data_IF_155072599644
#
_entry.id   IF_155072599644
#
_cell.length_a   1.000
_cell.length_b   1.000
_cell.length_c   1.000
_cell.angle_alpha   90.00
_cell.angle_beta   90.00
_cell.angle_gamma   90.00
#
_symmetry.space_group_name_H-M   'P 1'
#
loop_
_entity.id
_entity.type
_entity.pdbx_description
1 polymer ?
#
# COMPACT_ATOMS: atom_id res chain seq x y z
N UNK A 1 63.46 -6.13 8.77
CA UNK A 1 62.21 -7.09 8.31
C UNK A 1 60.78 -7.01 9.04
N UNK A 2 60.75 -6.93 10.43
CA UNK A 2 59.84 -6.62 11.51
C UNK A 2 59.40 -5.12 11.02
N UNK A 3 59.96 -4.23 10.85
CA UNK A 3 59.18 -2.56 10.55
C UNK A 3 58.55 -2.36 9.47
N UNK A 4 59.32 -3.41 8.49
CA UNK A 4 58.78 -3.00 7.01
C UNK A 4 57.03 -3.93 6.96
N UNK A 5 57.21 -4.60 7.42
CA UNK A 5 56.08 -5.59 7.93
C UNK A 5 54.65 -4.81 8.93
N UNK A 6 55.08 -4.26 9.92
CA UNK A 6 54.13 -3.18 10.71
C UNK A 6 53.58 -2.29 9.57
N UNK A 7 54.65 -1.99 8.91
CA UNK A 7 54.61 -0.65 7.66
C UNK A 7 53.49 -1.04 6.93
N UNK A 8 53.46 -2.23 6.20
CA UNK A 8 52.66 -2.44 5.12
C UNK A 8 51.43 -2.94 5.65
N UNK A 9 51.01 -3.33 7.07
CA UNK A 9 50.30 -4.05 7.65
C UNK A 9 49.16 -2.53 7.85
N UNK A 10 49.65 -1.93 8.24
CA UNK A 10 49.42 -0.40 8.75
C UNK A 10 48.27 0.60 7.45
N UNK A 11 48.91 0.07 6.58
CA UNK A 11 48.90 0.96 5.29
C UNK A 11 47.63 0.15 4.59
N UNK A 12 47.68 -1.37 4.70
CA UNK A 12 46.65 -2.22 4.08
C UNK A 12 45.43 -1.73 4.89
N UNK A 13 45.65 -1.84 6.29
CA UNK A 13 44.90 -1.76 7.35
C UNK A 13 43.86 0.30 7.18
N UNK A 14 44.77 1.07 6.97
CA UNK A 14 44.30 2.10 6.30
C UNK A 14 43.55 2.12 5.40
N UNK A 15 43.66 1.54 4.29
CA UNK A 15 43.39 1.45 2.91
C UNK A 15 42.17 0.43 2.78
N UNK A 16 41.68 -0.28 3.55
CA UNK A 16 40.56 -0.88 4.14
C UNK A 16 39.76 -0.08 4.39
N UNK A 17 40.04 1.21 5.65
CA UNK A 17 39.33 1.30 6.47
C UNK A 17 38.64 2.89 5.82
N UNK A 18 39.26 3.27 4.19
CA UNK A 18 39.07 4.64 4.05
C UNK A 18 38.18 3.97 2.95
N UNK A 19 38.25 3.00 2.60
CA UNK A 19 37.02 1.60 1.62
C UNK A 19 36.11 1.76 1.91
N UNK A 20 36.22 1.27 3.20
CA UNK A 20 34.72 0.86 4.11
C UNK A 20 34.12 2.47 4.54
N UNK A 21 34.99 3.83 4.76
CA UNK A 21 33.91 4.80 4.58
C UNK A 21 33.87 5.37 3.46
N UNK A 22 34.34 5.36 2.67
CA UNK A 22 33.90 5.28 0.90
C UNK A 22 32.26 4.64 0.51
N UNK A 23 32.73 3.54 0.84
CA UNK A 23 31.19 2.93 0.43
C UNK A 23 30.19 3.64 1.08
N UNK A 24 30.68 3.66 2.71
CA UNK A 24 29.26 4.14 3.79
C UNK A 24 29.10 5.64 3.34
N UNK A 25 29.34 6.17 2.68
CA UNK A 25 29.89 7.66 2.30
C UNK A 25 28.74 7.67 0.97
N UNK A 26 29.22 6.99 -0.29
CA UNK A 26 28.09 6.48 -1.43
C UNK A 26 27.11 6.24 -0.47
N UNK A 27 27.03 4.94 -0.02
CA UNK A 27 25.63 4.60 0.21
C UNK A 27 24.97 6.05 1.23
N UNK A 28 25.19 6.20 1.84
CA UNK A 28 24.18 7.54 2.50
C UNK A 28 24.08 8.45 1.82
N UNK A 29 25.02 8.84 0.53
CA UNK A 29 24.45 9.73 -0.19
C UNK A 29 23.25 9.12 -1.27
N UNK A 30 23.25 7.88 -1.46
CA UNK A 30 22.31 7.01 -2.36
C UNK A 30 21.16 7.18 -1.83
N UNK A 31 21.24 6.71 -0.69
CA UNK A 31 19.86 6.51 0.26
C UNK A 31 19.19 7.87 0.75
N UNK A 32 20.19 9.36 0.75
CA UNK A 32 19.92 10.39 0.93
C UNK A 32 18.55 10.82 -0.70
N UNK A 33 19.52 10.44 -1.77
CA UNK A 33 19.18 10.95 -3.05
C UNK A 33 17.72 10.14 -3.08
N UNK A 34 17.78 8.54 -3.01
CA UNK A 34 16.52 7.58 -3.19
C UNK A 34 14.97 8.33 -2.50
N UNK A 35 15.61 8.67 -0.90
CA UNK A 35 14.71 9.16 0.00
C UNK A 35 13.87 10.49 -0.22
N UNK A 36 14.98 11.36 -1.33
CA UNK A 36 13.91 12.75 -2.44
C UNK A 36 13.06 12.39 -2.93
N UNK A 37 13.99 11.25 -4.08
CA UNK A 37 13.22 10.80 -5.47
C UNK A 37 11.68 9.92 -4.64
N UNK A 38 11.84 9.60 -4.13
CA UNK A 38 10.55 8.55 -3.47
C UNK A 38 9.76 9.53 -2.96
N UNK A 39 10.20 10.17 -1.85
CA UNK A 39 9.29 11.76 -1.91
C UNK A 39 8.63 12.71 -2.67
N UNK A 40 9.53 12.58 -3.84
CA UNK A 40 8.70 14.00 -4.78
C UNK A 40 8.32 12.93 -5.77
N UNK A 41 8.43 11.98 -6.23
CA UNK A 41 7.46 10.72 -7.24
C UNK A 41 6.21 11.20 -7.11
N UNK A 42 5.53 11.88 -8.40
CA UNK A 42 3.82 12.16 -8.84
C UNK A 42 3.67 12.90 -8.27
N UNK A 43 4.25 13.66 -7.42
CA UNK A 43 3.75 14.91 -7.00
C UNK A 43 3.92 15.66 -7.94
N UNK A 44 2.42 16.52 -8.02
CA UNK A 44 2.55 17.81 -8.26
C UNK A 44 2.81 18.82 -7.33
N UNK A 45 3.00 19.85 -7.91
CA UNK A 45 3.12 21.49 -7.00
C UNK A 45 1.73 22.05 -6.07
N UNK A 46 1.61 21.94 -5.06
CA UNK A 46 0.69 22.18 -3.87
C UNK A 46 0.07 20.88 -3.49
N UNK A 47 0.70 19.77 -4.32
CA UNK A 47 -0.56 18.31 -4.30
C UNK A 47 -0.64 17.86 -2.55
N UNK A 48 0.40 18.12 -2.18
CA UNK A 48 0.67 17.34 -0.59
C UNK A 48 -0.32 18.31 0.59
N UNK A 49 -0.41 19.75 -0.26
CA UNK A 49 -1.02 20.72 0.75
C UNK A 49 -2.55 20.71 0.79
N UNK A 50 -3.27 20.13 -0.72
CA UNK A 50 -4.84 19.54 -1.29
C UNK A 50 -5.62 19.18 -0.18
N UNK A 51 -6.75 19.49 0.14
CA UNK A 51 -7.23 18.37 0.98
C UNK A 51 -8.37 17.55 -0.13
N UNK A 52 -7.64 16.23 0.41
CA UNK A 52 -8.44 14.82 0.22
C UNK A 52 -9.10 14.37 0.49
N UNK A 53 -10.34 13.63 -0.25
CA UNK A 53 -11.28 12.99 0.84
C UNK A 53 -11.33 12.12 2.06
N UNK A 54 -11.94 12.01 2.70
CA UNK A 54 -11.10 11.61 4.31
C UNK A 54 -10.08 12.04 4.85
N UNK A 55 -9.61 12.76 4.75
CA UNK A 55 -8.38 13.72 5.32
C UNK A 55 -9.10 13.97 7.13
N UNK A 56 -9.86 14.06 7.15
CA UNK A 56 -10.96 14.06 8.58
C UNK A 56 -10.99 12.70 9.46
N UNK A 57 -11.35 11.69 8.71
CA UNK A 57 -10.98 10.61 9.32
C UNK A 57 -9.39 9.82 10.18
N UNK A 58 -8.17 10.49 9.52
CA UNK A 58 -7.18 10.02 10.03
C UNK A 58 -6.17 11.79 10.20
N UNK A 59 -7.40 13.04 11.19
CA UNK A 59 -6.73 14.26 11.03
C UNK A 59 -5.57 14.61 11.56
N UNK A 60 -5.59 13.68 12.77
CA UNK A 60 -3.98 13.96 13.29
C UNK A 60 -2.88 12.93 12.90
N UNK A 61 -2.65 12.33 11.42
CA UNK A 61 -2.14 11.47 10.94
C UNK A 61 -0.41 11.88 11.41
N UNK A 62 0.35 10.82 11.72
CA UNK A 62 2.00 10.71 12.01
C UNK A 62 2.55 10.79 10.60
N UNK A 63 1.78 9.69 10.09
CA UNK A 63 2.41 9.14 8.43
C UNK A 63 1.31 10.02 7.38
N UNK A 64 1.68 11.07 6.57
CA UNK A 64 0.79 11.23 5.30
C UNK A 64 1.94 11.44 4.12
N UNK A 65 1.20 10.08 3.38
CA UNK A 65 2.09 9.67 1.99
C UNK A 65 0.80 10.30 0.89
N UNK A 66 1.37 11.22 0.16
CA UNK A 66 0.62 11.74 -1.39
C UNK A 66 1.01 11.55 -2.41
N UNK A 67 0.62 11.28 -3.65
CA UNK A 67 1.19 10.18 -4.56
C UNK A 67 0.07 10.71 -5.98
N UNK A 68 0.65 10.98 -7.02
CA UNK A 68 -0.58 11.13 -8.08
C UNK A 68 0.06 10.67 -9.42
N UNK A 69 -0.19 10.22 -10.43
CA UNK A 69 -0.17 10.11 -11.91
C UNK A 69 -1.38 10.08 -12.40
N UNK A 70 -0.80 10.41 -14.08
CA UNK A 70 -1.47 11.07 -15.00
C UNK A 70 -1.94 9.92 -15.89
N UNK A 71 -3.38 9.57 -16.51
CA UNK A 71 -3.54 8.09 -16.61
C UNK A 71 -4.02 8.99 -18.44
N UNK A 72 -4.04 8.25 -19.47
CA UNK A 72 -4.24 8.82 -20.87
C UNK A 72 -5.77 8.05 -20.94
N UNK A 73 -6.63 8.03 -20.32
CA UNK A 73 -8.35 8.08 -19.92
C UNK A 73 -9.31 8.84 -19.33
N UNK A 74 -10.26 8.62 -20.14
CA UNK A 74 -11.29 9.35 -18.77
C UNK A 74 -11.54 8.60 -17.35
N UNK A 75 -12.17 9.42 -16.57
CA UNK A 75 -12.17 8.99 -15.21
C UNK A 75 -13.51 7.63 -15.16
N UNK A 76 -14.18 7.51 -15.89
CA UNK A 76 -15.09 6.73 -16.30
C UNK A 76 -14.51 5.09 -16.59
N UNK A 77 -13.35 4.95 -17.17
CA UNK A 77 -12.51 3.97 -17.62
C UNK A 77 -11.57 4.01 -16.60
N UNK A 78 -11.01 4.69 -15.53
CA UNK A 78 -10.32 4.31 -14.27
C UNK A 78 -11.05 3.82 -13.35
N UNK A 79 -12.11 4.28 -13.23
CA UNK A 79 -12.92 3.90 -11.95
C UNK A 79 -13.35 2.36 -11.90
N UNK A 80 -13.84 1.74 -12.78
CA UNK A 80 -13.86 -0.05 -12.39
C UNK A 80 -13.05 -0.64 -12.06
N UNK A 81 -11.25 0.00 -12.26
CA UNK A 81 -9.97 -0.82 -11.63
C UNK A 81 -9.92 -0.47 -10.40
N UNK A 82 -10.78 0.69 -9.85
CA UNK A 82 -10.45 1.38 -8.64
C UNK A 82 -11.84 0.96 -7.53
N UNK A 83 -13.09 0.61 -7.92
CA UNK A 83 -13.86 -0.18 -7.40
C UNK A 83 -13.69 -1.93 -7.60
N UNK A 84 -12.88 -2.43 -8.14
CA UNK A 84 -13.03 -4.04 -7.77
C UNK A 84 -11.56 -4.07 -6.70
N UNK A 85 -10.45 -3.21 -6.51
CA UNK A 85 -9.64 -3.69 -5.82
C UNK A 85 -10.07 -4.59 -4.67
N UNK A 86 -8.77 -4.86 -3.98
CA UNK A 86 -8.90 -6.01 -2.78
C UNK A 86 -8.37 -7.36 -3.19
N UNK A 87 -8.67 -8.23 -1.94
CA UNK A 87 -7.96 -9.39 -2.18
C UNK A 87 -9.62 -10.33 -2.35
N UNK A 88 -9.18 -11.60 -2.91
CA UNK A 88 -10.55 -11.84 -3.85
C UNK A 88 -11.18 -11.11 -4.54
N UNK A 89 -10.63 -10.07 -4.94
CA UNK A 89 -11.38 -9.23 -5.60
C UNK A 89 -10.43 -9.14 -7.02
N UNK A 90 -10.57 -7.96 -7.65
CA UNK A 90 -9.43 -7.44 -8.98
C UNK A 90 -8.12 -7.78 -8.08
N UNK A 91 -7.43 -7.79 -7.18
CA UNK A 91 -6.07 -7.36 -6.54
C UNK A 91 -5.96 -5.83 -6.28
N UNK A 92 -4.67 -6.06 -6.03
CA UNK A 92 -4.42 -4.97 -5.16
C UNK A 92 -3.78 -4.29 -6.90
N UNK A 93 -2.93 -4.24 -7.75
CA UNK A 93 -2.43 -4.30 -8.78
C UNK A 93 -1.19 -3.93 -8.30
N UNK A 94 -0.18 -4.24 -7.55
CA UNK A 94 0.95 -4.04 -7.21
C UNK A 94 1.77 -5.63 -7.03
N UNK A 95 3.05 -5.52 -6.92
CA UNK A 95 3.64 -6.64 -7.32
C UNK A 95 3.21 -7.71 -6.09
N UNK A 96 2.82 -9.32 -6.94
CA UNK A 96 2.66 -10.08 -6.63
C UNK A 96 3.32 -10.54 -5.14
N UNK A 97 4.38 -10.58 -5.53
CA UNK A 97 5.88 -10.92 -4.50
C UNK A 97 5.13 -9.97 -2.97
N UNK A 98 5.05 -8.83 -2.85
CA UNK A 98 4.58 -8.08 -2.06
C UNK A 98 3.12 -8.24 -1.51
N UNK A 99 2.47 -8.72 -2.32
CA UNK A 99 0.76 -9.24 -1.89
C UNK A 99 0.73 -10.40 -0.89
N UNK A 100 1.87 -11.14 -1.46
CA UNK A 100 1.96 -12.64 -0.54
C UNK A 100 2.21 -12.89 0.82
N UNK A 101 2.63 -11.83 1.36
CA UNK A 101 2.94 -12.13 2.66
C UNK A 101 1.30 -11.99 3.53
N UNK A 102 0.21 -11.41 2.59
CA UNK A 102 -0.85 -11.60 3.39
C UNK A 102 -2.00 -12.21 2.57
N UNK A 103 -1.75 -13.00 1.89
CA UNK A 103 -2.11 -14.21 0.91
C UNK A 103 -1.85 -15.02 1.37
N UNK A 104 -2.57 -16.17 2.30
CA UNK A 104 -1.95 -17.38 2.54
C UNK A 104 -1.66 -18.16 0.93
N UNK A 105 -1.04 -18.54 1.39
CA UNK A 105 0.47 -19.82 0.27
C UNK A 105 -0.73 -20.45 -0.55
N UNK A 106 -0.80 -20.15 -1.68
CA UNK A 106 -0.97 -21.12 -2.82
C UNK A 106 -2.90 -20.85 -3.13
N UNK A 107 -3.49 -19.82 -3.17
CA UNK A 107 -4.76 -19.51 -4.00
C UNK A 107 -4.18 -18.64 -5.05
N UNK A 108 -5.44 -18.75 -5.98
CA UNK A 108 -5.42 -18.35 -7.24
C UNK A 108 -5.60 -16.74 -7.24
N UNK A 109 -5.48 -16.32 -6.37
CA UNK A 109 -5.86 -15.02 -6.09
C UNK A 109 -4.61 -14.10 -5.67
N UNK A 110 -3.45 -14.40 -5.91
CA UNK A 110 -1.91 -13.78 -6.27
C UNK A 110 -1.79 -12.45 -7.05
N UNK A 111 -2.54 -13.11 -7.97
CA UNK A 111 -2.37 -12.20 -9.21
C UNK A 111 -3.83 -11.33 -9.40
N UNK A 112 -3.73 -10.12 -9.67
CA UNK A 112 -4.26 -8.89 -10.03
C UNK A 112 -4.88 -9.46 -11.35
N UNK A 113 -6.91 -8.67 -11.68
CA UNK A 113 -7.45 -8.97 -12.51
C UNK A 113 -6.82 -8.24 -14.04
N UNK A 114 -7.04 -8.89 -15.17
CA UNK A 114 -5.95 -7.94 -16.13
C UNK A 114 -7.72 -7.62 -16.90
N UNK A 115 -9.05 -8.08 -16.17
CA UNK A 115 -10.15 -7.44 -16.97
C UNK A 115 -11.07 -6.85 -15.78
N UNK A 116 -12.22 -5.93 -16.32
CA UNK A 116 -13.30 -5.45 -15.22
C UNK A 116 -14.00 -6.52 -14.71
N UNK A 117 -14.48 -6.97 -13.40
CA UNK A 117 -15.24 -7.91 -12.89
C UNK A 117 -16.22 -7.58 -12.40
N UNK A 118 -17.34 -7.44 -13.49
CA UNK A 118 -18.61 -6.95 -13.09
C UNK A 118 -19.20 -7.15 -11.82
N UNK A 119 -19.39 -8.27 -11.03
CA UNK A 119 -19.57 -8.89 -9.32
C UNK A 119 -18.97 -7.51 -8.68
N UNK A 120 -18.28 -7.22 -9.00
CA UNK A 120 -17.83 -5.87 -7.84
C UNK A 120 -17.22 -4.43 -8.33
N UNK A 121 -18.34 -3.96 -9.20
CA UNK A 121 -18.75 -2.78 -9.85
C UNK A 121 -19.57 -1.80 -8.64
N UNK A 122 -19.85 -2.89 -8.49
CA UNK A 122 -21.82 -2.35 -7.00
C UNK A 122 -21.20 -2.04 -5.66
N UNK A 123 -19.52 -1.55 -6.04
CA UNK A 123 -19.07 -1.29 -4.47
C UNK A 123 -19.91 -0.03 -3.52
N UNK A 124 -20.02 -0.01 -2.17
CA UNK A 124 -21.04 1.14 -1.77
C UNK A 124 -20.44 1.34 -0.39
N UNK A 125 -20.63 2.43 0.27
CA UNK A 125 -19.98 2.39 1.94
C UNK A 125 -20.78 1.73 2.31
N UNK A 126 -20.00 1.48 3.59
CA UNK A 126 -19.65 0.32 4.65
C UNK A 126 -19.47 -0.99 4.21
N UNK A 127 -19.07 -1.25 2.74
CA UNK A 127 -18.68 -2.69 2.03
C UNK A 127 -17.02 -2.72 2.76
N UNK A 128 -16.61 -3.89 2.96
CA UNK A 128 -15.48 -4.49 2.81
C UNK A 128 -14.74 -5.12 1.91
N UNK A 129 -13.66 -4.15 2.20
CA UNK A 129 -12.67 -3.84 0.63
C UNK A 129 -11.11 -4.97 1.67
N UNK A 130 -11.80 -6.27 0.89
CA UNK A 130 -10.52 -7.28 1.79
C UNK A 130 -9.11 -7.25 1.59
N UNK A 131 -8.22 -7.48 2.58
CA UNK A 131 -6.71 -7.44 2.49
C UNK A 131 -6.12 -8.92 2.48
N UNK A 132 -7.14 -9.48 3.49
CA UNK A 132 -6.87 -11.11 4.02
C UNK A 132 -8.57 -11.92 3.39
N UNK A 133 -8.86 -13.37 3.98
CA UNK A 133 -9.99 -14.07 3.59
C UNK A 133 -10.60 -13.33 4.28
N UNK A 134 -10.38 -12.79 5.34
CA UNK A 134 -11.45 -12.62 6.74
C UNK A 134 -11.27 -11.17 7.00
N UNK A 135 -10.56 -10.08 6.40
CA UNK A 135 -10.12 -8.53 7.02
C UNK A 135 -10.17 -7.79 6.05
N UNK A 136 -9.84 -6.39 5.93
CA UNK A 136 -9.86 -5.53 5.20
C UNK A 136 -10.28 -3.92 5.86
N UNK A 137 -9.73 -2.83 4.85
CA UNK A 137 -10.43 -1.61 5.22
C UNK A 137 -12.44 -1.64 4.68
N UNK A 138 -13.01 -1.08 5.38
CA UNK A 138 -13.73 -0.56 5.17
C UNK A 138 -13.84 0.82 4.14
N UNK A 139 -15.12 0.48 2.83
CA UNK A 139 -15.38 2.13 2.50
C UNK A 139 -15.96 2.74 3.10
N UNK A 140 -15.27 3.85 2.93
CA UNK A 140 -16.11 5.34 4.08
C UNK A 140 -16.68 6.16 2.83
N UNK A 141 -16.33 6.40 1.73
CA UNK A 141 -16.66 7.32 0.51
C UNK A 141 -16.76 6.00 -0.43
N UNK A 142 -17.45 6.12 -1.38
CA UNK A 142 -17.79 6.14 -2.68
C UNK A 142 -18.57 6.55 -3.81
N UNK A 143 -18.16 7.50 -3.86
CA UNK A 143 -18.03 8.31 -5.20
C UNK A 143 -17.65 7.88 -6.45
N UNK A 144 -18.48 7.21 -7.42
CA UNK A 144 -18.03 6.49 -8.83
C UNK A 144 -17.84 7.40 -9.68
N UNK A 145 -16.52 7.24 -10.55
CA UNK A 145 -15.94 7.91 -11.16
C UNK A 145 -15.41 9.08 -10.30
N UNK A 146 -15.03 9.55 -9.48
CA UNK A 146 -14.86 10.90 -7.91
C UNK A 146 -13.50 9.82 -7.02
N UNK A 147 -14.36 9.50 -6.57
CA UNK A 147 -13.68 8.91 -5.22
C UNK A 147 -13.36 7.27 -4.80
N UNK A 148 -12.72 6.96 -3.69
CA UNK A 148 -12.67 5.94 -3.09
C UNK A 148 -11.99 5.90 -1.56
N UNK A 149 -12.74 5.81 -0.65
CA UNK A 149 -11.89 6.19 0.66
C UNK A 149 -11.95 4.81 1.34
N UNK A 150 -11.04 4.23 1.44
CA UNK A 150 -10.43 2.97 2.80
C UNK A 150 -10.60 3.58 4.37
N UNK A 151 -10.83 2.98 4.98
CA UNK A 151 -10.77 3.26 6.80
C UNK A 151 -10.14 1.46 7.12
N UNK A 152 -9.08 1.54 8.30
CA UNK A 152 -9.13 0.84 8.93
C UNK A 152 -8.58 0.94 10.09
N UNK A 153 -9.24 0.45 11.31
CA UNK A 153 -8.16 0.73 12.44
C UNK A 153 -8.26 -0.41 13.05
N UNK A 154 -7.56 -0.26 14.56
CA UNK A 154 -7.14 -1.31 15.46
C UNK A 154 -8.55 -2.03 16.10
N UNK A 155 -9.34 -1.26 16.45
CA UNK A 155 -10.80 -1.93 17.07
C UNK A 155 -11.45 -2.99 15.71
N UNK A 156 -11.73 -2.60 14.51
CA UNK A 156 -11.93 -2.97 13.76
C UNK A 156 -10.98 -4.51 13.20
N UNK A 157 -9.34 -4.19 12.83
CA UNK A 157 -8.46 -5.22 12.93
C UNK A 157 -8.64 -6.54 13.88
N UNK A 158 -9.22 -5.76 14.98
CA UNK A 158 -9.29 -7.11 16.46
C UNK A 158 -10.29 -7.44 16.32
N UNK A 159 -11.65 -6.96 15.87
CA UNK A 159 -12.57 -8.03 15.33
C UNK A 159 -12.20 -8.80 14.74
N UNK A 160 -11.95 -8.22 13.62
CA UNK A 160 -11.57 -9.33 12.27
C UNK A 160 -10.75 -10.58 12.24
N UNK A 161 -10.10 -10.00 13.12
CA UNK A 161 -8.82 -10.87 14.16
C UNK A 161 -9.26 -12.08 14.81
N UNK A 162 -9.98 -11.63 15.67
CA UNK A 162 -10.62 -12.59 16.94
C UNK A 162 -12.10 -13.30 16.37
N UNK A 163 -12.45 -12.61 15.52
CA UNK A 163 -13.78 -14.16 14.06
C UNK A 163 -12.75 -15.09 13.32
N UNK A 164 -11.62 -14.46 13.12
CA UNK A 164 -10.63 -15.49 12.47
C UNK A 164 -10.33 -16.53 13.54
N UNK A 165 -10.26 -16.11 14.61
CA UNK A 165 -9.32 -17.23 15.34
C UNK A 165 -10.61 -17.93 15.99
N UNK A 166 -11.58 -17.26 16.42
CA UNK A 166 -12.90 -18.39 16.76
C UNK A 166 -13.07 -19.30 15.88
N UNK A 167 -13.17 -19.60 14.67
CA UNK A 167 -13.22 -20.35 13.28
C UNK A 167 -12.31 -21.36 13.36
N UNK A 168 -11.04 -20.73 13.58
CA UNK A 168 -9.75 -21.62 13.66
C UNK A 168 -9.86 -22.62 14.67
N UNK A 169 -10.21 -21.89 15.90
CA UNK A 169 -9.98 -23.01 17.01
C UNK A 169 -11.59 -23.82 17.17
N UNK A 170 -12.56 -23.71 16.14
CA UNK A 170 -13.80 -24.48 16.15
C UNK A 170 -13.20 -25.53 15.10
N UNK A 171 -12.38 -25.27 14.19
CA UNK A 171 -11.95 -26.15 13.04
C UNK A 171 -11.07 -26.95 13.82
N UNK A 172 -10.49 -26.95 14.83
CA UNK A 172 -9.40 -27.43 15.77
C UNK A 172 -10.26 -28.35 16.53
N UNK A 173 -11.05 -28.24 16.90
CA UNK A 173 -11.64 -29.00 18.09
C UNK A 173 -12.47 -29.85 17.30
N UNK A 174 -13.23 -29.22 16.04
CA UNK A 174 -13.79 -30.35 15.28
C UNK A 174 -12.72 -31.71 14.83
N UNK A 175 -11.81 -31.44 14.98
CA UNK A 175 -10.01 -32.56 14.91
C UNK A 175 -9.89 -33.27 15.76
N UNK A 176 -10.23 -32.31 16.96
CA UNK A 176 -10.23 -32.97 18.12
C UNK A 176 -9.00 -32.91 18.76
N UNK A 177 -8.60 -31.67 18.37
CA UNK A 177 -7.38 -30.50 19.31
C UNK A 177 -7.70 -29.62 19.95
N UNK A 178 -7.01 -29.23 20.62
CA UNK A 178 -6.46 -27.63 20.94
C UNK A 178 -6.24 -26.79 21.04
N UNK A 179 -6.69 -25.77 20.64
CA UNK A 179 -5.80 -24.36 20.55
C UNK A 179 -5.54 -23.49 21.31
N UNK A 180 -4.42 -23.25 22.21
CA UNK A 180 -3.65 -22.49 23.13
C UNK A 180 -3.63 -21.10 22.33
N UNK A 181 -4.39 -20.01 22.51
CA UNK A 181 -3.88 -18.47 22.45
C UNK A 181 -3.30 -17.93 23.20
N UNK A 182 -2.23 -17.30 22.73
CA UNK A 182 -1.61 -16.46 23.46
C UNK A 182 -2.30 -15.06 23.40
N UNK A 183 -3.11 -14.86 24.60
CA UNK A 183 -3.54 -13.43 24.88
C UNK A 183 -2.87 -12.73 24.75
N UNK A 184 -1.49 -12.54 25.01
CA UNK A 184 -0.97 -11.32 25.46
C UNK A 184 -0.72 -10.32 24.22
N UNK A 185 -0.69 -10.61 23.03
CA UNK A 185 -0.59 -9.77 21.74
C UNK A 185 -1.48 -8.75 21.99
N UNK A 186 -0.28 -7.66 22.32
CA UNK A 186 -0.85 -6.36 21.94
C UNK A 186 -0.85 -6.17 21.32
N UNK A 187 -1.47 -4.97 20.00
CA UNK A 187 -0.83 -4.10 19.21
C UNK A 187 -1.29 -3.00 19.22
N UNK A 188 -0.31 -1.91 19.11
CA UNK A 188 -0.67 -0.22 19.46
C UNK A 188 -1.74 0.10 18.99
N UNK A 189 -2.95 0.80 19.27
CA UNK A 189 -3.55 1.61 18.71
C UNK A 189 -3.15 2.46 17.18
N UNK A 190 -3.66 2.10 16.20
CA UNK A 190 -3.66 2.81 14.58
C UNK A 190 -5.16 2.97 14.41
N UNK A 191 -4.35 4.39 13.53
CA UNK A 191 -5.77 4.54 12.55
C UNK A 191 -5.31 4.92 11.10
N UNK A 192 -6.06 4.38 9.52
CA UNK A 192 -5.62 4.24 8.96
C UNK A 192 -6.83 5.01 7.89
N UNK A 193 -6.18 5.80 6.71
CA UNK A 193 -7.13 6.13 5.89
C UNK A 193 -6.45 6.45 4.31
N UNK A 194 -7.01 5.57 3.73
CA UNK A 194 -6.83 5.21 2.16
C UNK A 194 -7.44 5.87 0.98
N UNK A 195 -7.03 6.97 0.50
CA UNK A 195 -8.25 7.84 -0.52
C UNK A 195 -7.31 7.75 -2.06
N UNK A 196 -8.23 7.45 -2.89
CA UNK A 196 -8.13 7.39 -4.17
C UNK A 196 -8.98 8.45 -4.81
N UNK A 197 -8.55 9.10 -5.26
CA UNK A 197 -9.25 10.39 -5.86
C UNK A 197 -8.89 10.49 -7.32
N UNK A 198 -9.72 10.73 -8.34
CA UNK A 198 -9.96 10.93 -9.65
C UNK A 198 -10.31 12.44 -10.05
N UNK A 199 -9.24 13.18 -10.96
CA UNK A 199 -9.56 14.83 -11.28
C UNK A 199 -9.13 14.23 -12.51
N UNK A 200 -10.59 15.00 -13.54
CA UNK A 200 -10.22 15.10 -14.96
C UNK A 200 -9.13 15.85 -15.28
N UNK A 201 -8.87 15.66 -16.07
CA UNK A 201 -8.31 16.36 -16.95
C UNK A 201 -8.03 17.01 -18.60
N UNK A 202 -7.35 17.85 -18.86
CA UNK A 202 -7.93 18.21 -20.55
C UNK A 202 -7.59 17.24 -21.08
N UNK A 203 -8.82 16.87 -22.11
CA UNK A 203 -8.21 15.99 -23.15
C UNK A 203 -8.83 15.04 -22.70
N UNK A 204 -9.33 14.90 -21.79
CA UNK A 204 -10.35 12.86 -21.59
C UNK A 204 -9.50 12.67 -20.26
N UNK A 205 -8.13 12.68 -20.19
CA UNK A 205 -6.89 12.25 -19.44
C UNK A 205 -7.71 12.40 -17.90
N UNK A 206 -7.07 11.93 -16.66
CA UNK A 206 -7.58 11.49 -15.88
C UNK A 206 -6.16 11.61 -15.24
N UNK A 207 -6.04 12.37 -13.70
CA UNK A 207 -5.23 12.46 -12.49
C UNK A 207 -5.45 11.46 -11.53
N UNK A 208 -5.11 10.32 -11.54
CA UNK A 208 -5.32 9.61 -10.36
C UNK A 208 -4.33 9.94 -8.66
N UNK A 209 -5.03 10.53 -8.17
CA UNK A 209 -4.35 10.98 -6.38
C UNK A 209 -4.60 10.04 -5.00
N UNK A 210 -3.49 9.18 -4.88
CA UNK A 210 -3.87 7.92 -4.13
C UNK A 210 -3.31 9.20 -2.54
N UNK A 211 -3.45 9.14 -1.39
CA UNK A 211 -3.49 9.53 -0.31
C UNK A 211 -3.77 8.60 0.36
N UNK A 212 -2.18 8.05 1.96
CA UNK A 212 -2.26 7.07 2.62
C UNK A 212 -2.19 7.96 3.92
N UNK A 213 -3.25 8.11 4.82
CA UNK A 213 -2.98 8.77 6.07
C UNK A 213 -3.08 7.72 7.26
N UNK A 214 -2.11 7.56 8.12
CA UNK A 214 -1.71 6.65 8.87
C UNK A 214 -1.30 7.73 10.96
N UNK A 215 -1.66 7.04 12.02
CA UNK A 215 -1.76 7.51 13.00
C UNK A 215 -1.15 6.05 13.70
N UNK A 216 -0.09 5.98 14.35
CA UNK A 216 0.14 4.65 15.12
C UNK A 216 0.98 4.80 16.10
N UNK A 217 0.21 4.51 17.44
CA UNK A 217 0.74 4.83 19.03
C UNK A 217 1.75 3.75 19.09
N UNK A 218 3.15 4.55 18.59
CA UNK A 218 4.32 3.67 19.08
C UNK A 218 5.29 4.40 19.94
N UNK A 219 6.21 3.39 20.34
CA UNK A 219 7.41 4.33 21.33
C UNK A 219 8.46 4.83 20.59
N UNK A 220 8.93 5.68 20.84
CA UNK A 220 9.86 6.91 20.56
C UNK A 220 11.07 5.74 19.60
N UNK A 221 11.13 4.82 19.91
CA UNK A 221 12.29 3.99 19.45
C UNK A 221 11.70 3.28 18.44
N UNK A 222 10.20 3.03 18.25
CA UNK A 222 9.41 2.24 16.80
C UNK A 222 9.65 3.30 15.84
N UNK A 223 8.94 4.78 16.36
CA UNK A 223 9.31 5.67 15.71
C UNK A 223 10.44 6.14 15.13
N UNK A 224 11.66 5.76 15.12
CA UNK A 224 12.65 6.19 14.47
C UNK A 224 12.79 4.82 12.73
N UNK A 225 11.90 3.58 13.15
CA UNK A 225 11.75 3.48 12.13
C UNK A 225 10.69 3.84 10.93
N UNK A 226 10.25 5.23 11.31
CA UNK A 226 9.05 5.54 10.24
C UNK A 226 9.59 5.59 8.69
N UNK A 227 10.84 6.58 8.63
CA UNK A 227 11.50 6.45 6.89
C UNK A 227 11.84 5.24 6.12
N UNK A 228 11.29 3.99 6.83
CA UNK A 228 11.27 2.70 6.05
C UNK A 228 9.96 2.48 5.79
N UNK A 229 9.25 3.07 7.06
CA UNK A 229 7.64 2.30 6.45
C UNK A 229 7.66 3.51 5.54
N UNK A 230 7.24 4.74 4.99
CA UNK A 230 7.13 5.49 4.53
C UNK A 230 7.75 4.79 3.04
N UNK A 231 8.76 4.30 2.93
CA UNK A 231 9.87 3.63 1.78
C UNK A 231 8.65 2.04 1.14
N UNK A 232 8.56 1.77 2.26
CA UNK A 232 7.61 0.16 2.03
C UNK A 232 6.22 1.05 1.14
N UNK A 233 5.27 2.20 1.84
CA UNK A 233 4.28 2.63 1.31
C UNK A 233 4.31 3.45 -0.20
N UNK A 234 5.32 3.61 -0.08
CA UNK A 234 5.63 4.22 -1.27
C UNK A 234 6.01 3.50 -2.47
N UNK A 235 6.46 2.24 -2.50
CA UNK A 235 6.50 1.00 -3.18
C UNK A 235 5.52 0.91 -3.68
N UNK A 236 4.56 0.20 -2.60
CA UNK A 236 2.97 -0.37 -3.15
C UNK A 236 2.69 0.99 -3.92
N UNK A 237 2.27 2.28 -3.29
CA UNK A 237 1.29 3.14 -3.75
C UNK A 237 2.16 2.99 -5.29
N UNK A 238 2.69 3.44 -6.07
CA UNK A 238 3.90 3.38 -6.73
C UNK A 238 3.49 2.46 -8.02
N UNK A 239 3.31 1.15 -7.14
CA UNK A 239 3.34 -0.19 -8.13
C UNK A 239 1.72 -0.01 -8.49
N UNK A 240 1.28 -0.27 -7.68
CA UNK A 240 -0.40 -0.17 -7.63
C UNK A 240 -0.59 1.12 -8.71
N UNK A 241 -0.71 2.73 -8.43
CA UNK A 241 -0.78 3.57 -9.85
C UNK A 241 -0.45 2.89 -11.20
N UNK A 242 0.80 2.62 -11.23
CA UNK A 242 0.91 1.52 -12.54
C UNK A 242 0.32 1.22 -13.26
N UNK A 243 -0.03 0.19 -11.86
CA UNK A 243 -1.10 -1.29 -12.52
C UNK A 243 -2.39 -0.87 -12.82
N UNK A 244 -2.55 0.13 -12.06
CA UNK A 244 -4.23 0.43 -12.62
C UNK A 244 -4.07 1.13 -13.69
N UNK A 245 -3.13 2.44 -14.03
CA UNK A 245 -2.65 3.15 -14.95
C UNK A 245 -2.79 2.15 -16.59
N UNK A 246 -1.44 1.08 -16.50
CA UNK A 246 -1.45 0.14 -17.66
C UNK A 246 -2.94 -0.84 -18.03
N UNK A 247 -3.83 -0.77 -17.05
CA UNK A 247 -4.98 -1.27 -17.20
C UNK A 247 -6.01 -0.60 -17.73
N UNK A 248 -5.99 0.38 -17.56
CA UNK A 248 -7.00 1.65 -17.59
C UNK A 248 -6.85 1.94 -18.84
N UNK A 249 -5.51 1.92 -19.61
CA UNK A 249 -4.96 2.94 -21.00
C UNK A 249 -5.22 1.42 -21.84
N UNK A 250 -5.11 0.35 -21.35
CA UNK A 250 -4.78 -1.24 -22.47
C UNK A 250 -6.78 -1.07 -22.57
N UNK A 251 -7.87 -1.22 -21.63
CA UNK A 251 -8.80 -1.24 -21.04
C UNK A 251 -9.83 -0.48 -22.81
N UNK A 252 -10.38 -1.48 -23.30
CA UNK A 252 -11.46 -0.92 -24.04
C UNK A 252 -12.91 -1.22 -23.88
N UNK A 253 -13.51 -0.25 -23.99
CA UNK A 253 -14.79 -0.23 -22.72
C UNK A 253 -15.49 -0.97 -24.25
N UNK A 254 -16.69 -2.05 -23.87
CA UNK A 254 -17.37 -2.94 -24.33
C UNK A 254 -18.61 -1.74 -25.16
N UNK A 255 -18.47 -1.20 -25.95
CA UNK A 255 -19.98 -0.79 -26.17
C UNK A 255 -20.57 -1.31 -26.08
N UNK A 256 -21.86 -1.20 -25.49
CA UNK A 256 -23.55 -1.85 -25.20
C UNK A 256 -23.98 -1.80 -26.70
N UNK A 257 -23.67 -3.31 -27.23
CA UNK A 257 -24.38 -3.67 -28.18
C UNK A 257 -26.03 -2.92 -29.14
N UNK A 258 -26.16 -2.23 -29.90
CA UNK A 258 -27.33 -1.66 -29.98
C UNK A 258 -28.34 -3.27 -30.56
N UNK A 259 -28.95 -3.12 -29.03
CA UNK A 259 -29.81 -4.17 -29.48
C UNK A 259 -31.11 -4.06 -30.17
N UNK A 260 -30.73 -4.31 -31.79
CA UNK A 260 -31.60 -3.92 -32.64
C UNK A 260 -33.57 -4.71 -31.92
#
# INVERSE_FOLDING_TARGET
MFRLFKFVAKTVILIKLMSLAFAAGVGAAYAVQARQLYRTWGLVAGGDERGVRGDDLVADADLVETRSIDIDVPPAQVWPWIAQIGYGRGGWYSYAALDRPWAPSGGPQAESADTVLNEYQDLAECDLVPTHPRGGFEARVVEPGEALVLYLDDTMFREQVEELMADAADAVEEQGGEMEMDSDWEMPPYRVSWAFELEELPGGRTRLIERLRARVEVSEAQWKAKPFAGMGVFVLMRSQMLGIKERAEQFEPVEPDEAA
#
